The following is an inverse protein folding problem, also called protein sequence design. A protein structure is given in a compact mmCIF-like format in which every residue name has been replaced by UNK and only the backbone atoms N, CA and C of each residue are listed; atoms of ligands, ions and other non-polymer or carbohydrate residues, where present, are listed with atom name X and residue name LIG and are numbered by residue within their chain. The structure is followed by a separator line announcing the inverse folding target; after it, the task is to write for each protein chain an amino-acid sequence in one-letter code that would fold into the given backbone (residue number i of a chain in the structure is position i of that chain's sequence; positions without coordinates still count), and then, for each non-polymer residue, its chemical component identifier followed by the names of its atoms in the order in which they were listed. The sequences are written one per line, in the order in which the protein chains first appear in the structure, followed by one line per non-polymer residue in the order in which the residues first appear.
data_IF_879469253484
#
_entry.id   IF_879469253484
#
_cell.length_a   1.000
_cell.length_b   1.000
_cell.length_c   1.000
_cell.angle_alpha   90.00
_cell.angle_beta   90.00
_cell.angle_gamma   90.00
#
_symmetry.space_group_name_H-M   'P 1'
#
loop_
_entity.id
_entity.type
_entity.pdbx_description
1 polymer ?
#
# COMPACT_ATOMS: atom_id res chain seq x y z
N UNK A 1 2.66 -3.74 -16.81
CA UNK A 1 3.17 -3.88 -15.82
C UNK A 1 2.26 -4.49 -13.92
N UNK A 2 3.37 -5.18 -13.09
CA UNK A 2 2.67 -5.93 -11.67
C UNK A 2 2.66 -4.95 -11.03
N UNK A 3 1.59 -4.60 -10.53
CA UNK A 3 1.23 -3.23 -9.39
C UNK A 3 1.51 -4.07 -7.77
N UNK A 4 1.48 -2.79 -7.42
CA UNK A 4 1.63 -3.31 -6.04
C UNK A 4 1.11 -2.79 -4.82
N UNK A 5 0.95 -3.08 -3.65
CA UNK A 5 0.49 -2.77 -2.36
C UNK A 5 1.67 -2.75 -1.08
N UNK A 6 1.59 -1.50 -0.56
CA UNK A 6 2.83 -1.68 0.87
C UNK A 6 2.11 -1.48 1.29
N UNK A 7 1.92 -2.32 2.57
CA UNK A 7 1.13 -2.73 3.42
C UNK A 7 2.01 -1.59 4.97
N UNK A 8 2.17 -0.54 5.24
CA UNK A 8 3.19 -0.16 6.50
C UNK A 8 2.45 -0.45 7.59
N UNK A 9 2.79 -1.73 7.89
CA UNK A 9 2.74 -2.31 9.26
C UNK A 9 3.02 -2.35 10.81
N UNK A 10 2.41 -2.43 11.84
CA UNK A 10 2.61 -1.74 12.97
C UNK A 10 2.57 -0.41 13.12
N UNK A 11 1.36 0.31 12.73
CA UNK A 11 0.98 1.34 13.24
C UNK A 11 0.61 1.57 14.40
N UNK A 12 0.21 0.79 15.29
CA UNK A 12 0.47 0.76 16.97
C UNK A 12 1.49 1.54 17.71
N UNK A 13 2.60 1.50 17.01
CA UNK A 13 4.04 2.14 18.01
C UNK A 13 3.65 3.11 18.11
N UNK A 14 4.37 3.55 18.69
CA UNK A 14 4.64 5.07 19.06
C UNK A 14 5.69 5.95 18.40
N UNK A 15 6.80 5.16 17.89
CA UNK A 15 7.23 5.53 16.37
C UNK A 15 7.30 5.18 15.32
N UNK A 16 5.87 4.22 14.70
CA UNK A 16 5.48 4.01 13.78
C UNK A 16 5.55 5.18 12.77
N UNK A 17 6.44 5.11 11.70
CA UNK A 17 6.19 6.48 10.68
C UNK A 17 4.23 6.25 10.13
N UNK A 18 3.92 7.30 9.39
CA UNK A 18 2.74 7.46 8.85
C UNK A 18 3.11 6.97 7.07
N UNK A 19 1.77 6.86 6.34
CA UNK A 19 2.25 6.69 5.12
C UNK A 19 2.45 7.64 4.40
N UNK A 20 2.56 8.78 4.58
CA UNK A 20 3.10 10.30 4.05
C UNK A 20 4.56 10.07 4.10
N UNK A 21 5.14 9.92 4.90
CA UNK A 21 6.70 9.88 5.98
C UNK A 21 7.30 8.61 5.20
N UNK A 22 6.72 7.16 4.86
CA UNK A 22 6.76 6.54 4.06
C UNK A 22 7.27 6.30 2.87
N UNK A 23 6.38 6.91 2.11
CA UNK A 23 6.29 7.64 0.70
C UNK A 23 7.26 8.38 0.33
N UNK A 24 8.28 9.63 1.16
CA UNK A 24 9.18 10.04 1.16
C UNK A 24 10.81 8.93 1.39
N UNK A 25 10.41 8.61 2.05
CA UNK A 25 11.76 7.27 2.77
C UNK A 25 11.93 6.57 2.14
N UNK A 26 11.02 6.42 0.84
CA UNK A 26 10.75 4.91 0.19
C UNK A 26 10.85 5.55 -1.20
N UNK A 27 11.19 6.99 -1.44
CA UNK A 27 11.26 7.87 -2.33
C UNK A 27 9.99 6.91 -3.65
N UNK A 28 8.78 6.71 -2.92
CA UNK A 28 7.45 6.57 -4.27
C UNK A 28 7.04 6.96 -5.24
N UNK A 29 7.48 8.82 -4.80
CA UNK A 29 6.84 9.37 -5.85
C UNK A 29 7.62 9.39 -7.33
N UNK A 30 8.69 8.88 -7.08
CA UNK A 30 9.50 8.51 -8.46
C UNK A 30 9.14 6.99 -8.87
N UNK A 31 8.27 6.52 -8.51
CA UNK A 31 7.72 5.14 -9.29
C UNK A 31 6.19 5.45 -10.28
N UNK A 32 6.82 6.20 -11.10
CA UNK A 32 5.82 6.19 -12.55
C UNK A 32 5.28 5.34 -13.43
N UNK A 33 6.39 4.41 -13.47
CA UNK A 33 5.85 3.27 -14.44
C UNK A 33 5.26 2.15 -13.54
N UNK A 34 4.73 2.09 -13.26
CA UNK A 34 3.61 0.89 -12.00
C UNK A 34 2.66 1.60 -11.36
N UNK A 35 1.35 1.03 -10.96
CA UNK A 35 0.53 1.79 -10.11
C UNK A 35 1.29 1.04 -8.94
N UNK A 36 0.93 2.06 -7.51
CA UNK A 36 1.14 1.22 -6.36
C UNK A 36 0.29 2.11 -5.43
N UNK A 37 0.20 2.12 -3.89
CA UNK A 37 -0.60 1.84 -2.82
C UNK A 37 -0.12 2.08 -2.12
N UNK A 38 -0.48 2.48 -0.74
CA UNK A 38 0.43 2.34 0.61
C UNK A 38 -0.96 1.96 1.52
N UNK A 39 -1.22 1.05 2.49
CA UNK A 39 -2.05 1.40 3.57
C UNK A 39 -1.48 1.44 4.61
N UNK A 40 -1.88 1.88 5.69
CA UNK A 40 -1.15 1.79 7.04
C UNK A 40 -1.94 0.84 8.02
N UNK A 41 -1.52 -0.23 8.81
CA UNK A 41 -2.53 -1.37 9.09
C UNK A 41 -1.66 -1.55 10.66
N UNK A 42 -2.25 -2.38 11.58
CA UNK A 42 -2.52 -2.78 12.69
C UNK A 42 -2.03 -4.64 12.48
N UNK A 43 -1.28 -5.41 12.37
CA UNK A 43 -1.24 -6.84 12.04
C UNK A 43 -2.25 -7.47 13.26
N UNK A 44 -2.44 -6.75 14.70
CA UNK A 44 -2.56 -7.71 15.87
C UNK A 44 -3.78 -7.27 16.11
N UNK A 45 -4.33 -6.34 15.60
CA UNK A 45 -5.79 -6.05 15.74
C UNK A 45 -6.30 -6.30 14.08
N UNK A 46 -5.59 -6.46 13.54
CA UNK A 46 -6.47 -6.53 12.24
C UNK A 46 -6.73 -5.31 10.67
N UNK A 47 -6.13 -4.23 11.48
CA UNK A 47 -6.63 -2.59 11.13
C UNK A 47 -5.89 -2.60 9.40
N UNK A 48 -6.72 -2.48 8.58
CA UNK A 48 -5.95 -2.00 7.59
C UNK A 48 -5.86 -2.87 6.53
N UNK A 49 -5.70 -4.46 7.15
CA UNK A 49 -5.37 -5.34 6.09
C UNK A 49 -6.24 -5.27 4.95
N UNK A 50 -7.76 -5.21 5.16
CA UNK A 50 -8.92 -5.56 4.56
C UNK A 50 -8.60 -4.44 3.47
N UNK A 51 -8.70 -3.40 3.46
CA UNK A 51 -8.44 -2.46 2.80
C UNK A 51 -7.34 -2.37 1.50
N UNK A 52 -5.98 -3.12 2.20
CA UNK A 52 -4.87 -3.47 1.49
C UNK A 52 -5.40 -4.27 0.52
N UNK A 53 -5.76 -5.25 0.86
CA UNK A 53 -6.18 -6.58 0.12
C UNK A 53 -7.38 -6.06 -0.95
N UNK A 54 -8.57 -5.42 -0.44
CA UNK A 54 -9.44 -4.87 -1.74
C UNK A 54 -8.66 -3.97 -2.44
N UNK A 55 -7.75 -3.26 -2.33
CA UNK A 55 -7.17 -2.10 -3.60
C UNK A 55 -6.40 -3.02 -4.10
N UNK A 56 -5.31 -4.16 -3.64
CA UNK A 56 -4.62 -4.91 -4.27
C UNK A 56 -5.73 -5.36 -5.62
N UNK A 57 -6.62 -6.20 -5.34
CA UNK A 57 -7.71 -6.26 -6.03
C UNK A 57 -8.14 -6.11 -6.85
N UNK A 58 -8.69 -4.87 -6.60
CA UNK A 58 -9.00 -3.76 -7.70
C UNK A 58 -8.13 -3.50 -8.46
N UNK A 59 -6.74 -3.55 -8.00
CA UNK A 59 -5.64 -3.00 -8.98
C UNK A 59 -5.63 -3.96 -9.82
N UNK A 60 -5.52 -5.72 -9.68
CA UNK A 60 -5.46 -6.22 -10.83
C UNK A 60 -6.64 -6.58 -11.59
N UNK A 61 -7.50 -6.57 -11.19
CA UNK A 61 -8.92 -5.97 -12.07
C UNK A 61 -8.89 -5.05 -12.67
N UNK A 62 -8.66 -3.82 -12.80
CA UNK A 62 -8.34 -2.74 -13.48
C UNK A 62 -6.93 -3.55 -14.69
N UNK A 63 -5.95 -3.66 -14.38
CA UNK A 63 -4.76 -4.10 -14.75
C UNK A 63 -5.58 -5.27 -16.52
N UNK A 64 -6.31 -6.28 -15.75
CA UNK A 64 -6.85 -6.95 -16.96
C UNK A 64 -7.80 -6.41 -17.82
N UNK A 65 -8.72 -5.18 -17.69
CA UNK A 65 -9.56 -4.73 -18.74
C UNK A 65 -8.81 -4.06 -19.61
N UNK A 66 -7.34 -3.32 -19.83
CA UNK A 66 -6.79 -3.39 -20.54
C UNK A 66 -5.10 -3.69 -21.38
N UNK A 67 -5.43 -5.03 -20.78
CA UNK A 67 -4.83 -6.05 -21.38
C UNK A 67 -5.32 -7.32 -22.27
#
# INVERSE_FOLDING_TARGET
KVPFVIIANKSDLPTALNCSELIEELNLHSVSKRRWYIQSACAINGDGICEAMQQMAKMIKDQRKYT
#
